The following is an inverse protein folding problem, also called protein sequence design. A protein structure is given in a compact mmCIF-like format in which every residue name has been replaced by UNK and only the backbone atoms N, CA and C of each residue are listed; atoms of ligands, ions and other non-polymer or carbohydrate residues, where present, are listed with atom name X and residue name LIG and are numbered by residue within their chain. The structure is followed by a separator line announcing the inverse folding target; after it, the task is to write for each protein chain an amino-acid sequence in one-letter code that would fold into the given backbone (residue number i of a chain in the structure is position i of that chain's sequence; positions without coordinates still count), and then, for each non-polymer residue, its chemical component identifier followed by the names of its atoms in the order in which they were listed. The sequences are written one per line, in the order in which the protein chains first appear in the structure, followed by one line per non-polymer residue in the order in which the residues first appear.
data_IF_872657735570
#
_entry.id   IF_872657735570
#
_cell.length_a   1.000
_cell.length_b   1.000
_cell.length_c   1.000
_cell.angle_alpha   90.00
_cell.angle_beta   90.00
_cell.angle_gamma   90.00
#
_symmetry.space_group_name_H-M   'P 1'
#
loop_
_entity.id
_entity.type
_entity.pdbx_description
1 polymer ?
#
# COMPACT_ATOMS: atom_id res chain seq x y z
N UNK A 1 -20.05 4.87 54.81
CA UNK A 1 -19.55 6.09 53.66
C UNK A 1 -19.67 5.90 52.31
N UNK A 2 -20.62 6.06 51.79
CA UNK A 2 -20.29 6.61 50.10
C UNK A 2 -19.92 7.87 49.98
N UNK A 3 -18.70 7.89 48.97
CA UNK A 3 -18.65 9.15 48.52
C UNK A 3 -17.64 8.94 47.18
N UNK A 4 -19.00 8.68 46.55
CA UNK A 4 -18.27 9.09 44.83
C UNK A 4 -18.17 10.40 44.48
N UNK A 5 -16.15 10.46 43.93
CA UNK A 5 -15.74 11.58 43.72
C UNK A 5 -16.74 11.84 42.40
N UNK A 6 -16.91 13.02 42.61
CA UNK A 6 -17.42 13.72 41.94
C UNK A 6 -16.73 14.49 40.18
N UNK A 7 -17.56 14.59 39.14
CA UNK A 7 -16.94 14.78 38.10
C UNK A 7 -17.15 16.26 37.90
N UNK A 8 -15.86 16.66 37.34
CA UNK A 8 -16.10 18.37 36.82
C UNK A 8 -15.91 19.29 37.19
N UNK A 9 -14.16 19.90 37.26
CA UNK A 9 -13.90 21.17 36.96
C UNK A 9 -12.37 21.40 36.45
N UNK A 10 -12.24 21.20 35.22
CA UNK A 10 -11.06 21.41 34.82
C UNK A 10 -11.27 21.91 33.50
N UNK A 11 -12.14 23.38 33.25
CA UNK A 11 -11.92 24.59 31.94
C UNK A 11 -10.48 24.62 32.23
N UNK A 12 -8.99 24.40 31.50
CA UNK A 12 -8.28 24.98 31.31
C UNK A 12 -8.26 24.43 29.50
N UNK A 13 -9.33 25.63 28.79
CA UNK A 13 -8.57 26.82 27.70
C UNK A 13 -7.24 26.05 27.58
N UNK A 14 -7.40 25.28 26.66
CA UNK A 14 -6.36 25.44 25.71
C UNK A 14 -6.73 25.19 24.01
N UNK A 15 -7.60 26.49 23.28
CA UNK A 15 -8.11 27.11 22.56
C UNK A 15 -7.17 27.40 21.82
N UNK A 16 -5.67 26.95 21.60
CA UNK A 16 -4.38 26.66 21.02
C UNK A 16 -4.91 26.51 19.53
N UNK A 17 -5.46 27.38 18.33
CA UNK A 17 -5.11 27.37 17.43
C UNK A 17 -3.95 27.32 16.55
N UNK A 18 -3.01 27.43 16.04
CA UNK A 18 -4.05 26.78 14.78
C UNK A 18 -3.51 25.28 13.90
N UNK A 19 -4.15 25.24 13.22
CA UNK A 19 -3.40 23.97 11.75
C UNK A 19 -1.79 24.13 11.10
N UNK A 20 -0.99 24.36 12.13
CA UNK A 20 0.13 24.78 12.25
C UNK A 20 1.38 23.41 12.17
N UNK A 21 1.00 22.12 12.35
CA UNK A 21 2.00 21.14 11.79
C UNK A 21 1.66 21.18 10.04
N UNK A 22 1.51 22.17 8.95
CA UNK A 22 0.99 22.12 7.89
C UNK A 22 2.61 22.53 7.30
N UNK A 23 4.09 21.70 8.03
CA UNK A 23 5.22 21.85 6.92
C UNK A 23 4.70 20.48 5.87
N UNK A 24 4.13 20.90 4.46
CA UNK A 24 3.96 20.18 3.33
C UNK A 24 5.01 18.96 3.43
N UNK A 25 4.40 18.01 4.48
CA UNK A 25 4.97 16.36 4.67
C UNK A 25 5.69 16.03 3.21
N UNK A 26 5.26 16.28 1.89
CA UNK A 26 6.04 16.25 0.53
C UNK A 26 7.16 17.01 0.82
N UNK A 27 7.28 18.17 0.96
CA UNK A 27 8.42 19.10 1.06
C UNK A 27 9.73 18.62 1.89
N UNK A 28 9.09 17.40 2.96
CA UNK A 28 9.91 16.68 4.04
C UNK A 28 10.74 15.65 3.40
N UNK A 29 10.20 15.09 1.96
CA UNK A 29 10.87 13.96 1.92
C UNK A 29 11.91 13.91 0.86
N UNK A 30 13.05 13.29 1.24
CA UNK A 30 14.13 13.15 0.20
C UNK A 30 13.87 13.52 -1.33
N UNK A 31 14.64 14.16 -1.87
CA UNK A 31 14.12 14.44 -3.63
C UNK A 31 14.11 12.76 -4.24
N UNK A 32 15.25 11.80 -3.53
CA UNK A 32 15.05 10.49 -4.42
C UNK A 32 14.12 9.70 -3.56
N UNK A 33 13.39 9.65 -2.68
CA UNK A 33 12.22 9.32 -1.88
C UNK A 33 10.99 8.52 -2.63
N UNK A 34 10.52 9.54 -3.55
CA UNK A 34 9.36 8.73 -4.25
C UNK A 34 10.08 7.91 -5.62
N UNK A 35 11.19 8.45 -6.22
CA UNK A 35 11.85 7.22 -7.16
C UNK A 35 12.16 6.06 -6.59
N UNK A 36 12.54 6.09 -5.10
CA UNK A 36 12.55 4.99 -4.40
C UNK A 36 11.58 3.61 -4.41
N UNK A 37 10.80 4.56 -4.16
CA UNK A 37 9.34 4.01 -3.53
C UNK A 37 8.49 3.52 -5.44
N UNK A 38 8.83 3.91 -6.22
CA UNK A 38 8.37 3.75 -7.18
C UNK A 38 9.04 2.23 -8.12
N UNK A 39 10.84 2.68 -7.89
CA UNK A 39 11.31 1.79 -8.18
C UNK A 39 11.32 0.31 -7.16
N UNK A 40 10.80 0.37 -5.68
CA UNK A 40 10.09 -0.69 -4.62
C UNK A 40 8.95 -1.16 -5.74
N UNK A 41 8.07 -0.48 -5.77
CA UNK A 41 7.04 -1.15 -6.67
C UNK A 41 6.72 -1.47 -7.34
N UNK A 42 8.08 -1.09 -8.22
CA UNK A 42 8.43 -1.81 -9.90
C UNK A 42 8.78 -3.33 -10.05
N UNK A 43 9.69 -3.17 -8.71
CA UNK A 43 9.93 -4.87 -8.42
C UNK A 43 9.40 -5.67 -7.63
N UNK A 44 8.55 -5.05 -6.89
CA UNK A 44 7.39 -6.08 -6.57
C UNK A 44 6.47 -6.52 -7.77
N UNK A 45 5.91 -5.38 -8.76
CA UNK A 45 4.56 -5.66 -10.34
C UNK A 45 6.04 -6.96 -11.09
N UNK A 46 7.06 -6.59 -11.57
CA UNK A 46 8.20 -7.78 -12.50
C UNK A 46 7.68 -9.12 -11.33
N UNK A 47 7.98 -9.55 -10.10
CA UNK A 47 8.14 -10.62 -9.66
C UNK A 47 6.78 -11.40 -9.31
N UNK A 48 5.30 -10.71 -9.95
CA UNK A 48 4.14 -11.00 -10.07
C UNK A 48 3.30 -11.08 -11.01
N UNK A 49 3.67 -10.30 -11.44
CA UNK A 49 3.15 -10.11 -13.30
C UNK A 49 4.29 -10.33 -13.67
N UNK A 50 3.52 -11.59 -15.65
CA UNK A 50 4.47 -12.11 -16.48
C UNK A 50 4.48 -10.81 -17.74
N UNK A 51 5.49 -10.24 -17.90
CA UNK A 51 5.71 -9.03 -19.37
C UNK A 51 6.49 -9.61 -19.94
N UNK A 52 6.35 -9.19 -21.28
CA UNK A 52 7.09 -9.38 -22.56
C UNK A 52 7.39 -8.31 -22.83
N UNK A 53 8.73 -8.12 -23.62
CA UNK A 53 9.23 -7.48 -24.17
C UNK A 53 9.50 -5.93 -23.77
N UNK A 54 10.40 -4.81 -23.94
CA UNK A 54 10.57 -3.77 -23.56
C UNK A 54 8.89 -3.01 -23.29
N UNK A 55 7.97 -3.26 -24.06
CA UNK A 55 7.09 -2.67 -23.44
C UNK A 55 6.02 -2.99 -22.36
N UNK A 56 6.01 -4.16 -22.02
CA UNK A 56 5.34 -4.78 -20.97
C UNK A 56 6.36 -4.28 -19.66
N UNK A 57 7.69 -3.92 -19.66
CA UNK A 57 8.28 -3.36 -19.05
C UNK A 57 8.05 -1.76 -18.82
N UNK A 58 7.71 -1.08 -19.59
CA UNK A 58 7.37 0.06 -19.69
C UNK A 58 6.05 0.14 -18.76
N UNK A 59 4.62 -0.95 -19.62
CA UNK A 59 3.43 -0.54 -18.95
C UNK A 59 3.90 -0.78 -17.48
N UNK A 60 4.33 -1.62 -17.14
CA UNK A 60 4.85 -1.90 -15.29
C UNK A 60 5.55 -0.86 -14.87
N UNK A 61 6.34 0.04 -15.24
CA UNK A 61 7.01 1.28 -14.92
C UNK A 61 5.33 2.18 -14.30
N UNK A 62 4.34 2.51 -16.37
CA UNK A 62 3.66 3.18 -15.98
C UNK A 62 2.82 3.28 -14.95
N UNK A 63 2.25 1.77 -14.36
CA UNK A 63 1.67 1.66 -13.18
C UNK A 63 2.48 1.94 -11.89
N UNK A 64 3.45 1.62 -12.17
CA UNK A 64 3.96 2.11 -10.41
C UNK A 64 4.21 3.06 -10.35
N UNK A 65 4.65 3.98 -11.29
CA UNK A 65 4.17 5.35 -11.23
C UNK A 65 3.16 6.20 -10.77
N UNK A 66 2.22 5.71 -11.33
CA UNK A 66 0.71 6.02 -11.24
C UNK A 66 0.12 5.45 -9.77
N UNK A 67 0.36 4.25 -9.93
CA UNK A 67 0.10 3.98 -8.14
C UNK A 67 0.61 4.81 -7.31
N UNK A 68 2.32 5.19 -6.91
CA UNK A 68 2.53 6.35 -6.18
C UNK A 68 2.35 7.56 -6.20
N UNK A 69 1.87 8.10 -7.49
CA UNK A 69 1.54 9.51 -7.73
C UNK A 69 0.04 9.83 -6.88
N UNK A 70 -0.70 8.60 -7.30
CA UNK A 70 -2.13 8.36 -6.94
C UNK A 70 -2.02 8.51 -4.99
N UNK A 71 -1.11 7.56 -4.30
CA UNK A 71 -0.76 7.82 -3.07
C UNK A 71 -0.68 8.73 -2.12
N UNK A 72 0.31 9.20 -2.94
CA UNK A 72 1.11 10.90 -3.00
C UNK A 72 0.05 12.10 -2.41
N UNK A 73 -1.09 12.21 -3.80
CA UNK A 73 -1.74 12.95 -3.63
C UNK A 73 -3.08 12.84 -2.57
N UNK A 74 -3.07 11.38 -2.27
CA UNK A 74 -4.55 11.09 -1.56
C UNK A 74 -4.06 11.11 -0.02
N UNK A 75 -2.89 11.18 0.30
CA UNK A 75 -2.26 10.77 1.70
C UNK A 75 -2.10 12.39 2.52
N UNK A 76 -2.38 12.26 3.94
CA UNK A 76 -2.62 13.50 4.82
C UNK A 76 -1.43 13.82 5.27
N UNK A 77 -0.24 12.67 5.60
CA UNK A 77 0.93 12.88 6.52
C UNK A 77 2.11 11.78 5.67
N UNK A 78 3.35 11.91 6.12
CA UNK A 78 4.34 10.96 5.62
C UNK A 78 4.07 9.82 6.26
N UNK A 79 3.77 9.10 7.01
CA UNK A 79 3.52 7.99 7.80
C UNK A 79 2.06 7.64 6.94
N UNK A 80 1.12 8.37 7.11
CA UNK A 80 0.06 7.75 5.78
C UNK A 80 0.41 7.36 4.88
N UNK A 81 1.00 8.27 3.63
CA UNK A 81 1.34 7.73 2.79
C UNK A 81 2.24 6.36 2.82
N UNK A 82 3.26 6.57 3.48
CA UNK A 82 4.47 5.14 3.81
C UNK A 82 3.18 3.98 3.89
N UNK A 83 2.49 3.80 4.58
CA UNK A 83 1.76 3.34 4.90
C UNK A 83 0.79 2.72 4.40
N UNK A 84 0.29 3.72 3.65
CA UNK A 84 -1.11 3.20 1.98
C UNK A 84 -0.03 2.56 1.34
N UNK A 85 1.23 2.85 0.92
CA UNK A 85 2.43 2.20 -0.07
C UNK A 85 2.42 0.79 0.62
N UNK A 86 2.82 0.59 1.30
CA UNK A 86 2.84 -0.83 1.93
C UNK A 86 1.88 -1.62 1.98
N UNK A 87 0.34 -1.41 2.06
CA UNK A 87 -0.37 -2.05 2.33
C UNK A 87 -0.97 -2.30 0.68
N UNK A 88 -0.84 -1.78 -0.20
CA UNK A 88 -0.48 -1.75 -2.03
C UNK A 88 0.21 -2.92 -2.56
N UNK A 89 1.61 -2.78 -2.06
CA UNK A 89 2.05 -3.52 -2.09
C UNK A 89 2.40 -4.86 -1.71
N UNK A 90 1.16 -5.31 -0.37
CA UNK A 90 1.41 -6.48 0.32
C UNK A 90 0.48 -7.09 -0.45
N UNK A 91 -0.70 -6.20 -0.96
CA UNK A 91 -1.93 -6.71 -1.88
C UNK A 91 -1.31 -7.20 -2.88
N UNK A 92 -0.57 -6.88 -3.32
CA UNK A 92 0.27 -7.42 -4.95
C UNK A 92 0.93 -8.64 -4.42
N UNK A 93 1.76 -8.58 -3.26
CA UNK A 93 2.06 -10.30 -3.19
C UNK A 93 1.39 -11.38 -2.72
N UNK A 94 -0.06 -10.85 -2.43
CA UNK A 94 -1.00 -11.83 -2.11
C UNK A 94 -1.72 -12.27 -3.22
N UNK A 95 -1.97 -11.51 -3.96
CA UNK A 95 -2.79 -11.85 -5.12
C UNK A 95 -2.56 -12.67 -6.13
N UNK A 96 -1.09 -12.49 -6.20
CA UNK A 96 0.00 -13.60 -7.38
C UNK A 96 -0.23 -15.05 -6.56
N UNK A 97 0.01 -15.00 -4.90
CA UNK A 97 -0.29 -16.48 -4.77
C UNK A 97 -1.33 -17.07 -4.64
N UNK A 98 -2.53 -16.30 -4.35
CA UNK A 98 -3.81 -17.31 -5.21
C UNK A 98 -4.50 -18.08 -6.42
N UNK A 99 -3.44 -17.05 -7.25
CA UNK A 99 -3.68 -17.29 -8.56
C UNK A 99 -2.76 -18.91 -8.60
N UNK A 100 -1.70 -19.22 -8.23
CA UNK A 100 -0.68 -20.24 -8.17
C UNK A 100 -1.64 -21.46 -7.39
N UNK A 101 -2.23 -21.34 -6.19
CA UNK A 101 -2.71 -21.91 -5.35
C UNK A 101 -4.34 -22.94 -6.01
N UNK A 102 -4.79 -21.85 -7.28
CA UNK A 102 -6.49 -22.49 -8.15
C UNK A 102 -5.45 -23.30 -9.24
N UNK A 103 -4.36 -23.56 -9.40
CA UNK A 103 -3.94 -24.09 -10.88
C UNK A 103 -3.84 -25.68 -10.72
N UNK A 104 -3.41 -26.43 -9.02
CA UNK A 104 -3.08 -27.23 -9.05
C UNK A 104 -4.03 -28.70 -8.68
N UNK A 105 -5.70 -27.95 -9.18
CA UNK A 105 -6.27 -29.17 -8.91
C UNK A 105 -7.17 -29.21 -10.39
N UNK A 106 -6.62 -29.94 -11.65
CA UNK A 106 -7.27 -30.18 -12.57
C UNK A 106 -5.86 -31.26 -13.22
N UNK A 107 -5.82 -32.46 -12.93
CA UNK A 107 -5.03 -33.72 -13.87
C UNK A 107 -5.09 -34.87 -13.25
N UNK A 108 -5.63 -35.12 -12.49
CA UNK A 108 -5.71 -36.39 -11.96
C UNK A 108 -7.44 -37.13 -12.02
N UNK A 109 -7.86 -37.60 -12.78
CA UNK A 109 -8.82 -38.55 -13.36
C UNK A 109 -9.06 -38.67 -14.59
N UNK A 110 -8.08 -39.87 -14.86
CA UNK A 110 -8.65 -40.93 -16.26
C UNK A 110 -8.98 -42.19 -15.61
N UNK A 111 -10.35 -42.46 -15.86
CA UNK A 111 -10.20 -43.89 -15.65
C UNK A 111 -9.90 -44.43 -17.21
N UNK A 112 -9.14 -45.42 -17.02
CA UNK A 112 -8.11 -46.13 -18.06
C UNK A 112 -9.91 -47.60 -17.79
N UNK A 113 -10.55 -47.54 -18.37
CA UNK A 113 -11.11 -48.99 -18.99
C UNK A 113 -11.05 -49.50 -20.44
N UNK A 114 -9.93 -50.37 -20.37
CA UNK A 114 -10.43 -51.20 -21.69
C UNK A 114 -11.16 -52.53 -21.62
N UNK A 115 -12.18 -52.94 -22.33
CA UNK A 115 -13.03 -54.02 -22.08
C UNK A 115 -14.31 -53.80 -22.79
#
# INVERSE_FOLDING_TARGET
SLNLMDSNNWRADQGNNPTMDTSDWRAQLPPDARQRIVNKIMDTLKKHIPFTGPDGLQELWQIAKRLEENIFTAATSQPDYLRKISMKMLTMETKSQNTLANSQVDLSNKPTNQG
#
